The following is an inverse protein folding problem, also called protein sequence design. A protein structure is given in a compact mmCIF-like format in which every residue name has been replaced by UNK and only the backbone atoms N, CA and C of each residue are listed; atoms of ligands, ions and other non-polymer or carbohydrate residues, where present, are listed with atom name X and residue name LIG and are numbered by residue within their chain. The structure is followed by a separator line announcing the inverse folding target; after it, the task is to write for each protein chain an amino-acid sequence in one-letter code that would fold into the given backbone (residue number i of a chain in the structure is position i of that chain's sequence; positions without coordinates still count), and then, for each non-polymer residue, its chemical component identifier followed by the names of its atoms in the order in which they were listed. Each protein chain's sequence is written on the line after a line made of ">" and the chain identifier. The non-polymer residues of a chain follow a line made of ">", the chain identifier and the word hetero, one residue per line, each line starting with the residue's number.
data_IF_446494370936
#
_entry.id   IF_446494370936
#
_cell.length_a   1.000
_cell.length_b   1.000
_cell.length_c   1.000
_cell.angle_alpha   90.00
_cell.angle_beta   90.00
_cell.angle_gamma   90.00
#
_symmetry.space_group_name_H-M   'P 1'
#
loop_
_entity.id
_entity.type
_entity.pdbx_description
1 polymer ?
#
# COMPACT_ATOMS: atom_id res chain seq x y z
N UNK A 1 -7.99 11.44 -14.99
CA UNK A 1 -7.18 10.37 -15.91
C UNK A 1 -6.13 10.81 -17.23
N UNK A 2 -6.98 11.76 -17.78
CA UNK A 2 -6.90 12.09 -19.12
C UNK A 2 -5.48 12.54 -19.13
N UNK A 3 -5.22 13.47 -18.22
CA UNK A 3 -4.10 14.38 -18.03
C UNK A 3 -2.77 13.57 -17.58
N UNK A 4 -2.88 12.38 -16.80
CA UNK A 4 -1.71 11.46 -16.52
C UNK A 4 -1.16 10.77 -17.83
N UNK A 5 -2.22 10.35 -18.25
CA UNK A 5 -1.64 9.49 -19.92
C UNK A 5 -1.23 10.28 -20.90
N UNK A 6 -1.82 11.60 -21.19
CA UNK A 6 -1.37 12.62 -21.41
C UNK A 6 0.33 13.03 -21.25
N UNK A 7 0.66 12.62 -20.27
CA UNK A 7 2.31 13.09 -19.93
C UNK A 7 2.68 11.64 -20.07
N UNK A 8 2.34 10.96 -20.03
CA UNK A 8 3.65 9.69 -20.50
C UNK A 8 3.55 9.29 -21.95
N UNK A 9 4.25 8.63 -22.30
CA UNK A 9 4.67 8.18 -23.65
C UNK A 9 3.60 6.82 -24.13
N UNK A 10 2.98 7.14 -25.41
CA UNK A 10 2.11 5.73 -26.19
C UNK A 10 2.20 4.43 -25.64
N UNK A 11 3.84 4.31 -25.24
CA UNK A 11 4.18 2.64 -24.61
C UNK A 11 3.60 2.19 -23.45
N UNK A 12 4.26 3.44 -22.70
CA UNK A 12 3.52 3.57 -21.35
C UNK A 12 1.58 3.34 -21.05
N UNK A 13 1.18 4.64 -21.89
CA UNK A 13 -0.08 3.91 -22.02
C UNK A 13 -0.85 2.92 -22.90
N UNK A 14 -0.42 2.50 -23.84
CA UNK A 14 -0.86 0.91 -23.88
C UNK A 14 -0.34 -0.02 -22.89
N UNK A 15 0.69 -0.01 -22.21
CA UNK A 15 1.45 -0.88 -21.12
C UNK A 15 0.06 -0.95 -20.26
N UNK A 16 -0.22 0.57 -19.95
CA UNK A 16 -1.11 0.64 -18.71
C UNK A 16 -2.58 -0.36 -19.46
N UNK A 17 -3.09 -0.20 -20.32
CA UNK A 17 -4.39 -0.60 -20.76
C UNK A 17 -4.35 -1.71 -21.02
N UNK A 18 -3.65 -2.39 -21.37
CA UNK A 18 -3.33 -4.15 -21.56
C UNK A 18 -3.27 -4.31 -20.22
N UNK A 19 -2.23 -4.10 -19.89
CA UNK A 19 -1.45 -4.72 -18.29
C UNK A 19 -2.43 -4.41 -16.73
N UNK A 20 -2.86 -3.48 -16.96
CA UNK A 20 -3.29 -2.86 -15.51
C UNK A 20 -4.63 -3.50 -15.21
N UNK A 21 -5.56 -3.62 -16.21
CA UNK A 21 -6.71 -4.93 -15.65
C UNK A 21 -6.58 -6.26 -15.33
N UNK A 22 -4.92 -6.72 -16.08
CA UNK A 22 -4.42 -8.12 -15.48
C UNK A 22 -3.95 -8.35 -13.92
N UNK A 23 -3.71 -7.23 -13.57
CA UNK A 23 -3.11 -6.95 -12.30
C UNK A 23 -4.07 -6.48 -11.13
N UNK A 24 -5.00 -5.11 -11.46
CA UNK A 24 -6.05 -4.69 -10.47
C UNK A 24 -7.43 -5.58 -11.60
N UNK A 25 -7.85 -6.92 -11.02
CA UNK A 25 -8.81 -7.53 -11.83
C UNK A 25 -9.91 -7.53 -11.36
N UNK A 26 -11.02 -8.15 -11.34
CA UNK A 26 -12.53 -8.47 -10.94
C UNK A 26 -12.02 -8.91 -9.30
N UNK A 27 -11.13 -9.74 -9.28
CA UNK A 27 -10.73 -10.60 -7.77
C UNK A 27 -10.61 -9.89 -6.50
N UNK A 28 -9.67 -8.80 -7.05
CA UNK A 28 -9.44 -7.32 -6.30
C UNK A 28 -9.94 -6.12 -6.17
N UNK A 29 -11.31 -6.55 -6.89
CA UNK A 29 -12.37 -5.23 -6.89
C UNK A 29 -13.48 -5.90 -5.75
N UNK A 30 -13.61 -7.79 -6.27
CA UNK A 30 -14.35 -8.58 -4.06
C UNK A 30 -13.70 -8.25 -2.86
N UNK A 31 -12.09 -8.08 -3.56
CA UNK A 31 -11.24 -8.37 -1.96
C UNK A 31 -11.44 -6.70 -1.73
N UNK A 32 -11.69 -5.88 -2.42
CA UNK A 32 -12.12 -4.57 -1.77
C UNK A 32 -13.85 -4.46 -1.34
N UNK A 33 -14.72 -5.05 -1.80
CA UNK A 33 -15.72 -4.85 -0.82
C UNK A 33 -15.68 -5.70 0.15
N UNK A 34 -15.37 -7.06 -0.20
CA UNK A 34 -15.05 -7.61 1.51
C UNK A 34 -14.43 -7.06 2.56
N UNK A 35 -13.70 -6.05 2.37
CA UNK A 35 -12.78 -5.46 2.97
C UNK A 35 -14.23 -4.48 3.58
N UNK A 36 -14.55 -3.30 2.73
CA UNK A 36 -15.74 -2.48 2.99
C UNK A 36 -17.02 -3.61 4.13
N UNK A 37 -17.39 -4.46 3.47
CA UNK A 37 -18.43 -5.10 4.30
C UNK A 37 -17.65 -5.49 5.75
N UNK A 38 -16.72 -6.12 6.04
CA UNK A 38 -16.11 -5.95 6.99
C UNK A 38 -16.13 -4.90 7.78
N UNK A 39 -15.66 -3.59 7.23
CA UNK A 39 -15.73 -2.24 7.94
C UNK A 39 -17.45 -1.75 8.56
N UNK A 40 -18.01 -1.92 7.20
CA UNK A 40 -19.64 -1.51 7.40
C UNK A 40 -20.14 -2.40 9.09
N UNK A 41 -20.36 -3.73 8.82
CA UNK A 41 -21.05 -4.51 10.00
C UNK A 41 -19.97 -4.90 11.00
N UNK A 42 -18.88 -4.18 11.31
CA UNK A 42 -18.28 -3.47 12.52
C UNK A 42 -17.20 -4.95 12.68
N UNK A 43 -17.15 -6.12 12.36
CA UNK A 43 -16.07 -6.97 12.26
C UNK A 43 -14.47 -6.00 12.12
N UNK A 44 -13.90 -5.59 11.11
CA UNK A 44 -12.67 -5.11 11.41
C UNK A 44 -12.26 -3.83 12.90
N UNK A 45 -13.25 -3.19 13.18
CA UNK A 45 -13.28 -2.66 14.51
C UNK A 45 -13.03 -3.48 15.40
N UNK A 46 -13.88 -5.06 15.59
CA UNK A 46 -13.53 -5.97 17.03
C UNK A 46 -12.76 -6.58 16.76
N UNK A 47 -12.00 -6.87 16.05
CA UNK A 47 -10.86 -7.15 15.39
C UNK A 47 -9.97 -6.85 16.13
N UNK A 48 -9.65 -5.31 16.08
CA UNK A 48 -9.10 -4.28 16.30
C UNK A 48 -8.88 -4.38 17.77
N UNK A 49 -10.08 -3.87 18.87
CA UNK A 49 -10.38 -3.43 19.65
C UNK A 49 -9.63 -4.50 20.47
N UNK A 50 -9.89 -6.31 20.26
CA UNK A 50 -9.52 -7.27 20.60
C UNK A 50 -7.96 -7.44 20.48
N UNK A 51 -7.63 -6.89 19.26
CA UNK A 51 -5.81 -7.64 18.89
C UNK A 51 -5.11 -6.07 20.05
N UNK A 52 -5.91 -4.92 19.89
CA UNK A 52 -5.56 -3.67 20.85
C UNK A 52 -5.46 -4.18 22.82
N UNK A 53 -6.56 -4.67 23.14
CA UNK A 53 -6.55 -5.06 24.34
C UNK A 53 -5.96 -5.95 24.58
N UNK A 54 -5.51 -6.77 23.80
CA UNK A 54 -4.50 -8.05 23.66
C UNK A 54 -2.86 -8.03 23.91
N UNK A 55 -2.38 -6.16 24.15
CA UNK A 55 -1.12 -5.53 23.61
C UNK A 55 -0.91 -5.32 22.55
N UNK A 56 -1.35 -5.88 21.65
CA UNK A 56 -0.61 -5.74 19.93
C UNK A 56 0.63 -6.34 19.38
N UNK A 57 0.53 -7.68 19.72
CA UNK A 57 1.51 -8.57 19.61
C UNK A 57 1.67 -8.34 18.13
N UNK A 58 0.77 -9.00 17.49
CA UNK A 58 0.66 -9.11 15.24
C UNK A 58 0.82 -7.99 15.17
N UNK A 59 0.05 -6.96 16.13
CA UNK A 59 0.37 -5.83 14.96
C UNK A 59 1.63 -4.91 15.35
N UNK A 60 2.17 -5.12 16.25
CA UNK A 60 3.73 -4.84 16.56
C UNK A 60 4.53 -5.86 16.07
N UNK A 61 4.46 -7.07 15.42
CA UNK A 61 4.98 -8.13 14.42
C UNK A 61 5.57 -7.69 13.15
N UNK A 62 3.66 -7.23 12.47
CA UNK A 62 3.58 -7.22 11.37
C UNK A 62 4.34 -5.52 11.10
N UNK A 63 4.27 -4.64 11.98
CA UNK A 63 5.07 -3.24 12.08
C UNK A 63 6.55 -3.21 11.80
N UNK A 64 6.92 -4.50 12.79
CA UNK A 64 8.46 -4.66 12.62
C UNK A 64 8.84 -5.35 11.08
N UNK A 65 8.23 -6.38 10.79
CA UNK A 65 8.50 -6.84 9.47
C UNK A 65 8.58 -5.35 8.26
N UNK A 66 7.58 -4.64 8.65
CA UNK A 66 7.40 -3.84 6.81
C UNK A 66 8.73 -3.05 7.16
N UNK A 67 9.02 -2.58 8.50
CA UNK A 67 10.25 -1.47 8.95
C UNK A 67 11.50 -2.35 8.50
N UNK A 68 11.56 -3.59 8.68
CA UNK A 68 12.83 -4.65 8.35
C UNK A 68 12.71 -4.94 6.27
N UNK A 69 11.90 -4.01 5.90
CA UNK A 69 11.56 -4.78 4.56
C UNK A 69 12.80 -4.18 3.48
N UNK A 70 12.99 -4.75 2.83
CA UNK A 70 14.78 -4.49 2.21
C UNK A 70 14.26 -2.89 1.37
N UNK A 71 13.27 -2.82 0.74
CA UNK A 71 13.03 -1.38 0.39
C UNK A 71 12.69 0.05 1.05
N UNK A 72 13.02 -0.29 2.50
CA UNK A 72 13.14 0.78 3.54
C UNK A 72 14.36 1.09 3.50
N UNK A 73 15.20 -0.43 3.28
CA UNK A 73 16.89 0.34 3.33
C UNK A 73 17.30 1.05 2.36
N UNK A 74 17.16 0.18 1.38
CA UNK A 74 17.19 0.64 0.16
C UNK A 74 16.60 2.35 -0.24
N UNK A 75 15.60 2.44 0.31
CA UNK A 75 14.79 3.82 0.06
C UNK A 75 15.78 4.62 1.28
N UNK A 76 15.91 4.41 2.23
CA UNK A 76 16.48 5.69 3.27
C UNK A 76 17.92 5.46 2.54
N UNK A 77 19.16 4.93 1.86
CA UNK A 77 20.27 5.18 1.45
C UNK A 77 20.06 6.08 0.47
N UNK A 78 18.90 5.68 -0.35
CA UNK A 78 18.73 6.91 -1.67
C UNK A 78 18.40 8.13 -1.57
N UNK A 79 17.68 8.13 -0.68
CA UNK A 79 16.77 9.57 -0.34
C UNK A 79 17.63 10.48 0.78
N UNK A 80 18.61 9.76 1.71
CA UNK A 80 19.82 10.32 2.10
C UNK A 80 20.73 11.41 0.74
N UNK A 81 20.56 10.70 -0.22
CA UNK A 81 21.10 11.50 -1.35
C UNK A 81 21.03 12.46 -1.76
N UNK A 82 19.39 12.36 -1.85
CA UNK A 82 18.69 13.30 -2.54
C UNK A 82 18.27 15.03 -1.82
N UNK A 83 19.01 16.06 -2.07
CA UNK A 83 19.43 17.26 -1.55
C UNK A 83 18.13 18.46 -1.65
N UNK A 84 17.25 18.06 -2.67
CA UNK A 84 16.31 18.35 -2.22
C UNK A 84 14.84 17.42 -1.72
N UNK A 85 15.23 16.71 -1.11
CA UNK A 85 14.04 15.87 -0.15
C UNK A 85 14.60 16.20 1.46
N UNK A 86 13.56 16.23 2.22
CA UNK A 86 14.17 16.77 3.59
C UNK A 86 13.69 15.18 4.45
N UNK A 87 14.27 14.61 4.12
CA UNK A 87 13.46 12.72 4.84
C UNK A 87 13.75 13.00 6.14
N UNK A 88 12.70 12.73 6.76
CA UNK A 88 12.47 12.34 8.46
C UNK A 88 12.94 11.35 8.49
N UNK A 89 14.21 11.23 9.24
CA UNK A 89 14.72 9.86 9.88
C UNK A 89 13.85 9.71 11.35
N UNK A 90 13.23 8.58 11.33
CA UNK A 90 12.40 7.96 12.35
C UNK A 90 13.64 6.77 12.95
#
# INVERSE_FOLDING_TARGET
>A
LGFMRYSVSDTAEYGDYVSGPRVIDNQVRENMRQVLREIQDGSFAEKWLDENSNGREKFNEMRRKDAEHPVEKVGRELRSMMTWLEPVEK
#
